data_IF_001062522505
#
_entry.id   IF_001062522505
#
_cell.length_a   1.000
_cell.length_b   1.000
_cell.length_c   1.000
_cell.angle_alpha   90.00
_cell.angle_beta   90.00
_cell.angle_gamma   90.00
#
_symmetry.space_group_name_H-M   'P 1'
#
loop_
_entity.id
_entity.type
_entity.pdbx_description
1 polymer ?
#
# COMPACT_ATOMS: atom_id res chain seq x y z
N UNK A 1 10.49 -6.42 15.13
CA UNK A 1 9.72 -5.46 13.97
C UNK A 1 8.81 -7.21 13.71
N UNK A 2 9.29 -8.66 13.28
CA UNK A 2 8.92 -9.42 12.80
C UNK A 2 7.36 -9.71 13.83
N UNK A 3 7.65 -9.53 15.20
CA UNK A 3 6.33 -9.78 15.71
C UNK A 3 5.01 -8.97 15.84
N UNK A 4 5.72 -7.60 15.37
CA UNK A 4 4.65 -7.06 14.57
C UNK A 4 3.58 -6.72 13.76
N UNK A 5 4.60 -7.68 12.72
CA UNK A 5 4.13 -7.70 11.85
C UNK A 5 2.80 -9.56 11.87
N UNK A 6 3.47 -9.88 12.99
CA UNK A 6 3.09 -11.62 12.95
C UNK A 6 1.87 -11.34 14.06
N UNK A 7 1.40 -10.00 14.54
CA UNK A 7 0.28 -9.65 15.25
C UNK A 7 -0.95 -10.19 14.97
N UNK A 8 -1.42 -9.75 13.98
CA UNK A 8 -2.58 -9.76 13.16
C UNK A 8 -2.98 -11.16 12.80
N UNK A 9 -2.01 -11.62 11.66
CA UNK A 9 -2.11 -13.28 11.70
C UNK A 9 -2.48 -14.40 12.65
N UNK A 10 -1.64 -13.88 13.77
CA UNK A 10 -1.43 -14.53 14.89
C UNK A 10 -2.70 -14.79 15.95
N UNK A 11 -3.74 -13.83 15.78
CA UNK A 11 -5.09 -13.56 15.66
C UNK A 11 -6.06 -14.25 15.55
N UNK A 12 -5.53 -14.46 13.67
CA UNK A 12 -6.41 -15.27 13.46
C UNK A 12 -6.52 -16.83 13.11
N UNK A 13 -6.30 -17.09 14.26
CA UNK A 13 -6.14 -18.79 14.77
C UNK A 13 -5.73 -19.50 13.40
N UNK A 14 -4.21 -18.83 12.72
CA UNK A 14 -3.42 -20.17 11.70
C UNK A 14 -2.65 -20.71 11.93
N UNK A 15 -2.59 -21.56 10.92
CA UNK A 15 -1.27 -22.64 11.45
C UNK A 15 -0.69 -22.40 11.65
N UNK A 16 1.06 -22.49 12.02
CA UNK A 16 2.27 -21.98 11.99
C UNK A 16 2.69 -21.76 11.13
N UNK A 17 3.02 -23.03 10.00
CA UNK A 17 3.70 -22.59 8.91
C UNK A 17 3.00 -21.80 7.78
N UNK A 18 1.36 -21.66 8.26
CA UNK A 18 0.91 -20.46 7.34
C UNK A 18 1.04 -19.23 7.68
N UNK A 19 1.06 -18.60 9.25
CA UNK A 19 1.60 -17.74 9.98
C UNK A 19 2.85 -16.87 9.81
N UNK A 20 4.04 -18.09 9.44
CA UNK A 20 5.29 -17.55 9.34
C UNK A 20 5.26 -17.34 8.15
N UNK A 21 4.54 -18.11 6.50
CA UNK A 21 4.51 -17.68 5.31
C UNK A 21 4.04 -16.65 4.77
N UNK A 22 3.33 -15.94 5.78
CA UNK A 22 2.48 -14.72 5.18
C UNK A 22 2.88 -13.73 5.74
N UNK A 23 3.52 -13.83 7.22
CA UNK A 23 4.32 -12.31 7.69
C UNK A 23 5.99 -12.14 6.95
N UNK A 24 6.41 -13.34 6.40
CA UNK A 24 7.83 -13.37 5.41
C UNK A 24 7.54 -12.78 4.09
N UNK A 25 6.14 -13.12 3.73
CA UNK A 25 5.74 -12.52 2.26
C UNK A 25 5.64 -10.88 2.32
N UNK A 26 4.91 -10.54 3.50
CA UNK A 26 4.29 -9.61 3.68
C UNK A 26 5.22 -8.36 3.93
N UNK A 27 6.84 -8.95 4.59
CA UNK A 27 7.99 -8.20 4.68
C UNK A 27 8.86 -8.21 3.53
N UNK A 28 8.63 -9.10 2.96
CA UNK A 28 9.48 -9.36 1.69
C UNK A 28 8.88 -8.07 0.38
N UNK A 29 7.35 -8.33 0.44
CA UNK A 29 6.60 -7.07 -0.67
C UNK A 29 7.28 -5.95 -0.35
N UNK A 30 7.19 -5.33 1.04
CA UNK A 30 7.93 -4.07 1.74
C UNK A 30 9.13 -4.12 1.46
N UNK A 31 10.10 -4.83 1.54
CA UNK A 31 11.46 -4.75 1.51
C UNK A 31 11.90 -4.44 3.08
N UNK A 32 11.42 -5.17 4.20
CA UNK A 32 11.26 -5.00 5.34
C UNK A 32 12.35 -6.01 6.46
N UNK A 33 12.40 -6.91 5.16
CA UNK A 33 12.89 -8.62 5.67
C UNK A 33 13.85 -8.02 6.75
N UNK A 34 15.18 -7.53 6.42
CA UNK A 34 16.15 -6.92 7.24
C UNK A 34 15.74 -6.54 8.16
N UNK A 35 14.53 -6.11 9.09
CA UNK A 35 14.64 -5.05 9.95
C UNK A 35 13.41 -5.65 10.93
N UNK A 36 13.51 -7.25 10.66
CA UNK A 36 12.42 -8.49 11.64
C UNK A 36 13.06 -8.08 13.21
N UNK A 37 14.47 -8.34 13.34
CA UNK A 37 14.76 -8.34 14.70
C UNK A 37 15.13 -6.74 15.18
N UNK A 38 14.96 -5.52 14.39
CA UNK A 38 15.55 -4.35 14.72
C UNK A 38 13.86 -3.45 15.55
N UNK A 39 14.76 -2.88 16.72
CA UNK A 39 13.86 -2.22 17.44
C UNK A 39 12.79 -1.22 16.95
N UNK A 40 11.93 -0.86 17.17
CA UNK A 40 10.83 0.17 16.62
C UNK A 40 11.53 1.72 16.53
N UNK A 41 12.25 1.70 17.95
CA UNK A 41 13.21 3.40 17.93
C UNK A 41 14.25 3.13 16.82
N UNK A 42 14.92 2.18 16.21
CA UNK A 42 15.94 2.66 15.26
C UNK A 42 15.51 3.11 13.81
N UNK A 43 14.41 2.77 13.37
CA UNK A 43 13.67 2.60 12.37
C UNK A 43 13.44 4.43 11.93
N UNK A 44 13.43 4.43 10.71
CA UNK A 44 13.14 5.82 9.73
C UNK A 44 11.68 5.55 9.73
N UNK A 45 11.21 6.48 9.76
CA UNK A 45 9.69 7.47 9.09
C UNK A 45 9.17 6.20 8.29
N UNK A 46 10.02 6.37 7.23
CA UNK A 46 9.93 5.37 5.93
C UNK A 46 9.75 3.95 6.29
N UNK A 47 10.79 3.74 7.02
CA UNK A 47 10.69 1.76 7.64
C UNK A 47 9.70 1.84 8.27
N UNK A 48 9.27 2.65 8.70
CA UNK A 48 8.14 2.14 10.13
C UNK A 48 6.47 2.29 9.48
N UNK A 49 6.39 3.07 8.29
CA UNK A 49 5.25 2.89 7.67
C UNK A 49 5.68 1.79 6.75
N UNK A 50 6.83 1.15 5.89
CA UNK A 50 6.78 0.28 5.67
C UNK A 50 6.36 -1.35 6.01
N UNK A 51 7.08 -1.36 7.07
CA UNK A 51 6.83 -2.15 8.79
C UNK A 51 4.96 -2.43 8.41
N UNK A 52 4.45 -1.07 9.19
CA UNK A 52 3.19 -1.32 9.19
C UNK A 52 2.00 -1.29 8.06
N UNK A 53 2.31 -0.92 7.14
CA UNK A 53 1.84 -1.62 5.97
C UNK A 53 1.43 -3.39 5.60
N UNK A 54 2.89 -3.61 5.93
CA UNK A 54 3.41 -5.40 5.81
C UNK A 54 2.51 -5.83 7.36
N UNK A 55 2.32 -5.69 8.40
CA UNK A 55 1.43 -5.79 9.53
C UNK A 55 0.04 -6.23 8.93
N UNK A 56 -0.58 -4.55 8.33
CA UNK A 56 -1.53 -4.75 7.61
C UNK A 56 -2.29 -5.64 6.51
N UNK A 57 -0.80 -5.74 5.80
CA UNK A 57 -1.36 -6.93 4.29
C UNK A 57 -1.18 -8.07 4.50
N UNK A 58 -0.34 -8.63 5.62
CA UNK A 58 0.32 -9.96 6.20
C UNK A 58 -1.46 -10.64 6.73
N UNK A 59 -1.91 -10.03 7.04
CA UNK A 59 -3.40 -10.55 7.28
C UNK A 59 -4.19 -10.96 6.15
N UNK A 60 -4.14 -10.30 5.03
CA UNK A 60 -4.28 -10.64 3.54
C UNK A 60 -5.89 -10.01 3.46
N UNK A 61 -6.16 -9.20 3.51
CA UNK A 61 -8.11 -8.35 3.69
C UNK A 61 -8.12 -8.15 2.32
N UNK A 62 -9.49 -7.91 1.72
CA UNK A 62 -9.80 -8.32 0.68
C UNK A 62 -9.87 -6.74 0.23
N UNK A 63 -10.52 -5.46 1.38
CA UNK A 63 -10.18 -4.11 1.30
C UNK A 63 -9.19 -3.72 1.78
N UNK A 64 -8.59 -3.01 1.21
CA UNK A 64 -7.27 -2.21 1.94
C UNK A 64 -7.70 -0.88 2.51
N UNK A 65 -7.71 0.22 3.41
CA UNK A 65 -8.09 1.21 3.58
C UNK A 65 -6.71 2.15 3.55
N UNK A 66 -6.28 3.30 3.00
CA UNK A 66 -4.88 3.99 3.77
C UNK A 66 -5.91 5.24 3.94
N UNK A 67 -4.84 5.71 4.86
CA UNK A 67 -4.88 7.52 4.53
C UNK A 67 -3.51 8.08 4.43
N UNK A 68 -3.15 8.38 3.26
CA UNK A 68 -1.64 9.64 2.90
C UNK A 68 -0.86 8.10 3.07
N UNK A 69 -1.02 7.16 2.37
CA UNK A 69 0.45 5.96 2.28
C UNK A 69 1.78 6.11 2.06
N UNK A 70 1.71 7.37 0.79
CA UNK A 70 2.82 7.65 0.44
C UNK A 70 3.46 9.16 1.11
N UNK A 71 2.68 9.57 2.42
CA UNK A 71 3.23 11.04 2.67
C UNK A 71 4.97 10.52 3.76
N UNK A 72 5.31 11.61 3.42
CA UNK A 72 6.66 11.57 4.64
C UNK A 72 7.66 10.64 3.80
N UNK A 73 7.67 9.61 2.75
CA UNK A 73 8.50 8.42 2.53
C UNK A 73 9.20 9.37 1.15
N UNK A 74 10.71 8.74 1.04
CA UNK A 74 11.68 9.17 0.32
C UNK A 74 11.01 8.24 -1.32
N UNK A 75 11.26 8.65 -2.63
CA UNK A 75 10.95 8.24 -3.90
C UNK A 75 10.98 6.85 -4.17
N UNK A 76 12.74 5.94 -3.54
CA UNK A 76 12.22 4.44 -3.28
C UNK A 76 11.35 3.52 -2.50
N UNK A 77 11.10 4.12 -1.49
CA UNK A 77 9.74 4.12 -0.43
C UNK A 77 8.26 4.29 -1.09
N UNK A 78 7.93 5.39 -1.54
CA UNK A 78 7.12 5.64 -2.89
C UNK A 78 7.25 4.61 -3.81
N UNK A 79 8.38 4.16 -4.37
CA UNK A 79 7.77 3.26 -5.51
C UNK A 79 7.69 1.53 -4.97
N UNK A 80 8.25 1.54 -3.82
CA UNK A 80 7.83 0.59 -3.06
C UNK A 80 6.49 -0.12 -2.87
N UNK A 81 5.89 1.04 -2.18
CA UNK A 81 4.12 1.41 -1.98
C UNK A 81 3.53 0.82 -3.09
N UNK A 82 3.76 2.19 -4.23
CA UNK A 82 2.93 2.22 -5.77
C UNK A 82 3.17 0.91 -6.43
N UNK A 83 4.30 0.32 -6.72
CA UNK A 83 4.22 -1.01 -7.26
C UNK A 83 3.79 -2.55 -6.36
N UNK A 84 3.61 -2.03 -4.90
CA UNK A 84 2.35 -2.92 -4.16
C UNK A 84 1.24 -2.70 -4.15
N UNK A 85 0.82 -1.49 -4.13
CA UNK A 85 -0.46 -1.33 -4.58
C UNK A 85 -1.12 -1.69 -6.27
N UNK A 86 -0.50 -1.25 -7.27
CA UNK A 86 -0.82 -2.28 -8.44
C UNK A 86 -0.86 -3.36 -8.51
N UNK A 87 0.01 -4.42 -7.64
CA UNK A 87 -0.30 -5.51 -7.93
C UNK A 87 -1.54 -5.84 -7.21
N UNK A 88 -1.44 -5.30 -5.84
CA UNK A 88 -3.04 -6.37 -5.17
C UNK A 88 -3.80 -6.03 -5.87
N UNK A 89 -4.49 -4.56 -6.37
CA UNK A 89 -5.26 -4.54 -7.28
C UNK A 89 -5.39 -5.28 -8.47
N UNK A 90 -3.87 -5.79 -9.22
CA UNK A 90 -3.83 -6.69 -10.35
C UNK A 90 -4.59 -8.12 -9.71
N UNK A 91 -4.32 -8.37 -8.43
CA UNK A 91 -4.97 -9.61 -7.86
C UNK A 91 -6.16 -9.57 -7.29
N UNK A 92 -7.57 -8.56 -7.92
CA UNK A 92 -8.42 -8.71 -7.65
C UNK A 92 -9.09 -8.04 -6.33
N UNK A 93 -7.97 -7.64 -5.64
CA UNK A 93 -8.14 -6.58 -4.46
C UNK A 93 -8.18 -5.70 -4.37
N UNK A 94 -9.62 -4.50 -3.10
CA UNK A 94 -10.16 -3.43 -3.37
C UNK A 94 -9.02 -2.28 -2.56
N UNK A 95 -8.64 -1.16 -3.22
CA UNK A 95 -7.86 -0.08 -2.22
C UNK A 95 -8.84 0.87 -2.12
N UNK A 96 -8.74 1.15 -1.15
CA UNK A 96 -9.24 3.33 -1.10
C UNK A 96 -8.43 3.82 -0.13
N UNK A 97 -8.01 4.59 -0.98
CA UNK A 97 -7.27 5.66 -0.22
C UNK A 97 -7.47 6.91 -0.19
N UNK A 98 -7.18 8.23 0.85
CA UNK A 98 -6.79 9.08 0.63
C UNK A 98 -5.48 9.94 0.45
N UNK A 99 -5.24 10.64 -0.51
CA UNK A 99 -3.66 11.44 -0.91
C UNK A 99 -4.41 13.01 -1.33
N UNK A 100 -3.56 13.98 -1.35
CA UNK A 100 -3.11 15.16 -1.81
C UNK A 100 -2.21 14.98 -3.42
N UNK A 101 -1.53 13.83 -3.15
CA UNK A 101 -0.64 13.93 -4.23
C UNK A 101 -0.91 13.32 -5.60
N UNK A 102 -1.20 14.59 -6.26
CA UNK A 102 -2.32 13.87 -8.19
C UNK A 102 -0.88 13.20 -8.44
N UNK A 103 0.17 13.58 -8.68
CA UNK A 103 0.98 12.12 -9.10
C UNK A 103 0.65 10.78 -9.04
N UNK A 104 0.47 10.62 -7.64
CA UNK A 104 0.16 9.22 -7.10
C UNK A 104 -0.99 9.06 -7.80
N UNK A 105 -2.08 9.71 -7.63
CA UNK A 105 -2.93 8.85 -8.54
C UNK A 105 -2.95 8.79 -9.57
N UNK A 106 -2.13 9.61 -10.66
CA UNK A 106 -1.63 9.27 -12.11
C UNK A 106 -1.09 8.00 -12.26
N UNK A 107 -0.31 7.98 -11.11
CA UNK A 107 0.64 6.33 -11.40
C UNK A 107 -0.41 5.55 -11.08
N UNK A 108 -1.19 5.37 -10.48
CA UNK A 108 -1.87 4.34 -9.52
C UNK A 108 -3.16 4.37 -10.90
N UNK A 109 -3.62 5.17 -11.60
CA UNK A 109 -4.50 5.24 -13.12
C UNK A 109 -5.90 4.73 -12.24
N UNK A 110 -6.44 5.52 -11.10
CA UNK A 110 -6.70 5.22 -9.82
C UNK A 110 -7.94 6.14 -10.14
N UNK A 111 -9.52 5.58 -9.89
CA UNK A 111 -10.30 6.47 -9.85
C UNK A 111 -10.49 7.52 -8.94
N UNK A 112 -10.65 8.89 -8.91
CA UNK A 112 -11.07 9.86 -7.87
C UNK A 112 -12.34 10.39 -7.92
N UNK A 113 -11.70 10.62 -6.66
CA UNK A 113 -12.98 11.47 -6.19
C UNK A 113 -12.14 12.98 -5.47
N UNK A 114 -12.83 13.88 -6.04
CA UNK A 114 -12.06 15.25 -5.36
C UNK A 114 -13.26 15.94 -4.23
N UNK A 115 -12.61 16.33 -3.57
CA UNK A 115 -13.67 17.08 -2.13
C UNK A 115 -12.77 18.26 -1.99
N UNK A 116 -13.60 19.29 -2.29
CA UNK A 116 -13.48 21.03 -2.02
C UNK A 116 -12.99 20.85 -0.16
N UNK A 117 -12.27 22.30 -0.05
CA UNK A 117 -12.20 22.82 1.56
C UNK A 117 -13.62 22.91 2.09
N UNK A 118 -14.94 22.74 1.58
CA UNK A 118 -16.04 22.70 2.17
C UNK A 118 -16.78 21.51 2.08
N UNK A 119 -15.73 20.41 2.07
CA UNK A 119 -16.35 18.77 1.64
C UNK A 119 -17.33 18.32 0.87
N UNK A 120 -17.54 19.32 0.10
CA UNK A 120 -18.31 18.97 -1.54
C UNK A 120 -17.48 18.22 -2.11
N UNK A 121 -18.25 17.51 -2.99
CA UNK A 121 -17.72 16.13 -4.29
C UNK A 121 -17.42 17.46 -5.11
N UNK A 122 -16.67 17.81 -5.69
CA UNK A 122 -16.53 18.81 -6.53
C UNK A 122 -16.28 18.04 -8.25
N UNK A 123 -15.42 16.81 -8.01
CA UNK A 123 -15.22 15.69 -9.56
C UNK A 123 -15.14 14.23 -8.92
N UNK A 124 -15.95 13.54 -9.88
CA UNK A 124 -15.16 12.52 -9.94
C UNK A 124 -14.93 11.63 -11.31
N UNK A 125 -13.17 11.37 -11.50
CA UNK A 125 -13.01 10.63 -12.54
C UNK A 125 -12.76 9.49 -12.85
N UNK A 126 -13.14 9.39 -14.17
CA UNK A 126 -12.68 7.79 -14.08
C UNK A 126 -11.50 7.34 -14.83
N UNK A 127 -10.92 6.61 -14.61
CA UNK A 127 -8.94 6.23 -14.58
C UNK A 127 -9.25 6.30 -16.57
N UNK A 128 -8.72 7.38 -16.78
CA UNK A 128 -8.21 7.46 -18.00
C UNK A 128 -6.84 6.66 -18.25
N UNK A 129 -7.59 4.95 -18.96
CA UNK A 129 -6.46 4.38 -19.52
C UNK A 129 -6.37 4.91 -20.93
N UNK A 130 -4.92 5.39 -21.35
CA UNK A 130 -4.76 6.18 -22.32
C UNK A 130 -4.70 5.06 -23.40
N UNK A 131 -5.73 5.25 -24.05
CA UNK A 131 -5.63 4.83 -25.69
C UNK A 131 -4.76 5.84 -26.21
N UNK A 132 -3.17 5.55 -26.59
CA UNK A 132 -2.54 5.65 -27.39
C UNK A 132 -2.89 5.44 -28.80
N UNK A 133 -3.88 5.13 -29.96
CA UNK A 133 -4.11 5.12 -30.92
C UNK A 133 -3.17 5.85 -31.47
N UNK A 134 -1.96 5.74 -31.74
CA UNK A 134 -1.11 5.50 -33.22
C UNK A 134 -2.35 6.20 -34.27
N UNK A 135 -2.16 7.40 -34.53
CA UNK A 135 -2.90 7.69 -36.09
C UNK A 135 -1.79 8.37 -36.51
N UNK A 136 -0.65 7.51 -37.21
CA UNK A 136 0.40 7.64 -38.24
C UNK A 136 -0.81 8.79 -39.65
N UNK A 137 -0.63 10.07 -40.05
CA UNK A 137 -0.56 10.14 -41.44
C UNK A 137 0.73 10.98 -41.74
#
# INVERSE_FOLDING_TARGET
>A
MGEEVAFGPAQMGLPADELERRVRDAMGLFQVADLADASPYQLSGGQKKRVALAAVVSMNPDILVLDEPTNGLDEDSCDIVVNFLLAYVAAGKTVLMSTHHQDLVRRLGARAIYIDRYHHVVEASSPSYGTESGATD
#
